data_IF_067044330577
#
_entry.id   IF_067044330577
#
_cell.length_a   1.000
_cell.length_b   1.000
_cell.length_c   1.000
_cell.angle_alpha   90.00
_cell.angle_beta   90.00
_cell.angle_gamma   90.00
#
_symmetry.space_group_name_H-M   'P 1'
#
loop_
_entity.id
_entity.type
_entity.pdbx_description
1 polymer ?
#
# COMPACT_ATOMS: atom_id res chain seq x y z
N UNK A 1 17.03 -19.80 -1.85
CA UNK A 1 17.97 -18.66 -1.63
C UNK A 1 17.68 -17.41 -2.52
N UNK A 2 17.60 -16.53 -1.57
CA UNK A 2 17.30 -14.89 -1.97
C UNK A 2 16.56 -13.73 -1.14
N UNK A 3 17.21 -12.58 -1.50
CA UNK A 3 16.87 -11.44 -0.20
C UNK A 3 16.29 -10.99 -0.55
N UNK A 4 15.58 -10.43 0.90
CA UNK A 4 14.19 -9.73 1.36
C UNK A 4 14.09 -8.90 0.59
N UNK A 5 12.99 -8.26 -0.44
CA UNK A 5 12.49 -7.27 -1.29
C UNK A 5 12.66 -5.76 -0.38
N UNK A 6 13.21 -4.69 -0.54
CA UNK A 6 12.99 -3.33 -0.24
C UNK A 6 11.18 -3.17 0.16
N UNK A 7 10.97 -3.11 1.03
CA UNK A 7 9.56 -2.49 1.63
C UNK A 7 9.59 -0.90 1.90
N UNK A 8 9.44 0.01 1.40
CA UNK A 8 9.21 1.18 1.02
C UNK A 8 8.29 1.86 2.37
N UNK A 9 8.34 1.21 3.49
CA UNK A 9 8.01 1.64 5.08
C UNK A 9 7.78 2.78 5.53
N UNK A 10 7.24 3.88 5.18
CA UNK A 10 7.08 4.62 6.39
C UNK A 10 5.49 4.00 7.45
N UNK A 11 5.97 4.69 8.45
CA UNK A 11 5.15 4.15 9.65
C UNK A 11 3.39 4.34 9.31
N UNK A 12 3.35 5.32 8.15
CA UNK A 12 1.84 5.66 7.66
C UNK A 12 2.15 5.82 6.51
N UNK A 13 1.70 4.83 5.45
CA UNK A 13 1.92 4.74 4.23
C UNK A 13 0.34 5.85 3.49
N UNK A 14 0.18 7.19 3.15
CA UNK A 14 -0.35 7.83 2.76
C UNK A 14 -0.19 7.66 1.34
N UNK A 15 -1.42 7.15 0.76
CA UNK A 15 -2.26 7.03 -0.65
C UNK A 15 -2.91 7.74 -0.93
N UNK A 16 -2.77 8.57 -2.35
CA UNK A 16 -3.22 9.38 -2.58
C UNK A 16 -4.13 9.05 -3.58
N UNK A 17 -5.78 9.56 -4.04
CA UNK A 17 -6.48 8.88 -4.77
C UNK A 17 -5.79 8.88 -6.04
N UNK A 18 -5.58 8.40 -7.24
CA UNK A 18 -5.63 8.51 -8.74
C UNK A 18 -3.88 8.43 -8.60
N UNK A 19 -3.15 8.02 -7.59
CA UNK A 19 -1.47 8.36 -7.64
C UNK A 19 -1.07 6.99 -7.34
N UNK A 20 -0.47 6.66 -8.91
CA UNK A 20 0.79 5.29 -7.96
C UNK A 20 1.70 5.40 -6.89
N UNK A 21 1.74 4.50 -5.77
CA UNK A 21 2.83 4.32 -4.81
C UNK A 21 3.23 3.02 -5.00
N UNK A 22 4.68 3.51 -5.03
CA UNK A 22 5.48 1.88 -4.16
C UNK A 22 5.75 1.47 -3.08
N UNK A 23 5.02 -0.15 -2.97
CA UNK A 23 5.13 -0.92 -1.59
C UNK A 23 5.54 -1.55 -1.10
N UNK A 24 6.09 -2.33 -2.29
CA UNK A 24 7.61 -3.19 -2.49
C UNK A 24 8.08 -3.26 -3.53
N UNK A 25 9.62 -3.36 -3.90
CA UNK A 25 10.12 -3.13 -4.65
C UNK A 25 10.78 -4.23 -4.32
N UNK A 26 11.59 -5.50 -5.19
CA UNK A 26 12.75 -6.03 -5.58
C UNK A 26 13.46 -5.79 -6.94
N UNK A 27 14.86 -5.83 -6.38
CA UNK A 27 15.96 -5.72 -7.27
C UNK A 27 16.90 -6.68 -7.33
N UNK A 28 17.50 -6.70 -8.36
CA UNK A 28 18.60 -7.48 -8.65
C UNK A 28 18.37 -9.21 -7.92
N UNK A 29 18.48 -9.87 -7.10
CA UNK A 29 18.45 -11.06 -6.80
C UNK A 29 17.66 -11.70 -5.48
N UNK A 30 16.92 -9.90 -5.02
CA UNK A 30 15.59 -9.95 -4.12
C UNK A 30 14.38 -10.77 -5.16
N UNK A 31 13.83 -10.86 -4.42
CA UNK A 31 11.77 -10.99 -4.54
C UNK A 31 12.14 -12.67 -4.71
N UNK A 32 13.23 -13.53 -4.56
CA UNK A 32 12.99 -15.16 -5.00
C UNK A 32 12.18 -15.29 -3.18
N UNK A 33 10.79 -16.14 -3.69
CA UNK A 33 10.23 -16.29 -2.43
C UNK A 33 8.80 -15.82 -2.68
N UNK A 34 7.86 -16.42 -2.09
CA UNK A 34 6.72 -15.58 -1.42
C UNK A 34 7.06 -14.25 -0.58
N UNK A 35 6.43 -13.17 -0.72
CA UNK A 35 6.78 -12.08 0.26
C UNK A 35 5.06 -11.58 0.33
N UNK A 36 4.89 -11.28 1.75
CA UNK A 36 3.20 -10.74 1.79
C UNK A 36 3.72 -9.44 3.11
N UNK A 37 3.36 -8.46 2.21
CA UNK A 37 3.33 -7.11 3.07
C UNK A 37 1.77 -6.72 3.32
N UNK A 38 1.61 -6.82 4.61
CA UNK A 38 0.91 -6.50 5.87
C UNK A 38 0.15 -5.07 5.98
N UNK A 39 -0.61 -4.63 6.20
CA UNK A 39 -1.54 -3.02 6.72
C UNK A 39 -1.74 -4.04 8.27
N UNK A 40 -0.94 -3.78 9.24
CA UNK A 40 -1.13 -4.27 10.57
C UNK A 40 -1.41 -5.56 10.89
N UNK A 41 -1.89 -5.87 11.64
CA UNK A 41 -2.05 -7.35 12.34
C UNK A 41 -3.52 -8.02 13.42
N UNK A 42 -2.98 -9.60 13.93
CA UNK A 42 -4.42 -9.37 14.01
C UNK A 42 -4.97 -8.53 15.15
N UNK A 43 -4.49 -8.02 15.77
CA UNK A 43 -4.46 -7.03 16.94
C UNK A 43 -5.63 -5.61 16.59
N UNK A 44 -4.63 -5.27 14.89
CA UNK A 44 -4.88 -3.74 14.54
C UNK A 44 -5.56 -4.00 13.12
N UNK A 45 -5.77 -5.23 12.57
CA UNK A 45 -6.61 -5.04 11.07
C UNK A 45 -7.67 -4.30 10.95
N UNK A 46 -8.50 -3.68 12.05
CA UNK A 46 -9.42 -2.82 12.01
C UNK A 46 -9.44 -1.40 11.40
N UNK A 47 -8.37 -1.13 12.39
CA UNK A 47 -7.70 0.30 12.19
C UNK A 47 -6.29 0.81 10.97
N UNK A 48 -5.77 -0.67 10.31
CA UNK A 48 -4.95 -0.48 9.25
C UNK A 48 -4.71 -0.40 8.34
N UNK A 49 -6.39 0.16 7.84
CA UNK A 49 -6.43 0.67 6.44
C UNK A 49 -7.79 2.07 6.51
N UNK A 50 -7.31 3.24 6.76
CA UNK A 50 -8.34 4.18 7.01
C UNK A 50 -8.64 5.39 5.90
N UNK A 51 -9.30 5.57 5.34
CA UNK A 51 -9.86 6.53 4.83
C UNK A 51 -10.18 8.21 5.41
N UNK A 52 -8.90 8.77 4.77
CA UNK A 52 -8.68 10.54 5.79
C UNK A 52 -9.81 11.31 4.61
N UNK A 53 -10.51 12.08 5.47
CA UNK A 53 -11.61 12.88 4.99
C UNK A 53 -10.95 14.67 5.88
N UNK A 54 -10.75 15.22 4.84
CA UNK A 54 -10.29 16.48 5.14
C UNK A 54 -11.11 17.48 5.84
N UNK A 55 -10.80 18.50 6.77
CA UNK A 55 -11.68 19.28 7.40
C UNK A 55 -12.14 20.00 6.05
N UNK A 56 -13.25 20.53 6.17
CA UNK A 56 -14.13 21.38 5.22
C UNK A 56 -14.56 20.31 3.55
N UNK A 57 -14.16 19.18 4.00
CA UNK A 57 -15.18 18.51 2.83
C UNK A 57 -17.01 17.84 3.44
N UNK A 58 -17.89 18.42 2.21
CA UNK A 58 -19.26 18.81 2.56
C UNK A 58 -19.94 17.98 3.72
N UNK A 59 -20.23 18.72 4.77
CA UNK A 59 -20.64 17.95 5.93
C UNK A 59 -21.93 17.12 5.91
N UNK A 60 -23.15 17.65 4.43
CA UNK A 60 -24.27 16.87 4.47
C UNK A 60 -24.08 15.66 3.56
N UNK A 61 -22.62 15.25 3.19
CA UNK A 61 -22.54 13.69 2.58
C UNK A 61 -22.88 12.97 3.88
N UNK A 62 -23.30 11.82 3.09
CA UNK A 62 -23.61 10.82 4.23
C UNK A 62 -22.61 9.91 3.75
N UNK A 63 -22.24 9.63 3.15
CA UNK A 63 -21.29 8.44 2.72
C UNK A 63 -19.78 8.85 2.04
N UNK A 64 -18.79 8.58 2.79
CA UNK A 64 -17.58 8.23 1.84
C UNK A 64 -16.89 7.43 1.75
N UNK A 65 -16.53 7.13 0.23
CA UNK A 65 -15.96 5.67 -0.21
C UNK A 65 -14.51 6.23 -0.76
N UNK A 66 -13.79 5.17 -1.16
CA UNK A 66 -12.47 5.26 -1.86
C UNK A 66 -12.15 3.70 -2.50
N UNK A 67 -11.29 3.49 -3.91
CA UNK A 67 -11.54 1.59 -4.24
C UNK A 67 -9.68 1.78 -3.79
N UNK A 68 -8.73 1.75 -3.11
CA UNK A 68 -7.67 1.08 -3.76
C UNK A 68 -7.59 0.34 -4.54
N UNK A 69 -6.76 0.36 -5.79
CA UNK A 69 -6.36 -0.51 -7.13
C UNK A 69 -5.06 -1.07 -7.05
N UNK A 70 -4.68 -2.56 -6.81
CA UNK A 70 -3.41 -3.00 -6.78
C UNK A 70 -2.72 -3.61 -7.99
N UNK A 71 -1.61 -3.22 -8.24
CA UNK A 71 -0.99 -3.68 -9.35
C UNK A 71 0.27 -4.33 -8.84
N UNK A 72 0.81 -5.57 -9.34
CA UNK A 72 1.99 -5.99 -10.01
C UNK A 72 2.75 -6.14 -11.29
N UNK A 73 3.63 -5.44 -10.97
CA UNK A 73 4.53 -5.10 -12.19
C UNK A 73 5.68 -6.43 -12.33
N UNK A 74 6.07 -6.87 -13.24
CA UNK A 74 7.32 -7.65 -13.26
C UNK A 74 7.85 -7.16 -14.91
N UNK A 75 9.04 -5.99 -15.00
CA UNK A 75 9.27 -5.86 -16.07
C UNK A 75 11.26 -6.19 -16.61
N UNK A 76 11.12 -7.07 -17.16
CA UNK A 76 12.45 -7.68 -17.50
C UNK A 76 13.18 -6.68 -17.78
N UNK A 77 14.62 -6.12 -17.71
CA UNK A 77 15.39 -5.54 -18.04
C UNK A 77 15.86 -6.19 -19.32
N UNK A 78 16.04 -4.95 -20.74
CA UNK A 78 16.35 -5.35 -21.49
C UNK A 78 18.04 -5.76 -22.05
#
# INVERSE_FOLDING_TARGET
GGTIPELQEEPVQRIVPNTRKVLIQANGESGTGTWIYRFGDQQTADKSVGLYVPKGTDPEATSYSTKLTWELSSVPEN
#
